data_IF_588320202002
#
_entry.id   IF_588320202002
#
_cell.length_a   1.000
_cell.length_b   1.000
_cell.length_c   1.000
_cell.angle_alpha   90.00
_cell.angle_beta   90.00
_cell.angle_gamma   90.00
#
_symmetry.space_group_name_H-M   'P 1'
#
loop_
_entity.id
_entity.type
_entity.pdbx_description
1 polymer ?
#
# COMPACT_ATOMS: atom_id res chain seq x y z
N UNK A 1 60.56 -5.04 -16.72
CA UNK A 1 59.05 -5.30 -17.90
C UNK A 1 58.21 -4.80 -16.72
N UNK A 2 57.40 -3.56 -16.25
CA UNK A 2 56.56 -2.64 -15.93
C UNK A 2 55.19 -3.63 -16.16
N UNK A 3 54.18 -4.37 -15.80
CA UNK A 3 53.09 -4.72 -16.03
C UNK A 3 51.97 -4.06 -14.97
N UNK A 4 51.37 -2.96 -15.23
CA UNK A 4 50.29 -2.71 -14.97
C UNK A 4 49.32 -3.35 -14.98
N UNK A 5 48.78 -3.57 -13.84
CA UNK A 5 47.36 -4.24 -14.54
C UNK A 5 46.16 -3.93 -13.59
N UNK A 6 45.30 -3.53 -14.26
CA UNK A 6 44.11 -2.90 -13.12
C UNK A 6 43.76 -3.59 -12.05
N UNK A 7 43.21 -3.01 -11.09
CA UNK A 7 42.81 -2.91 -10.13
C UNK A 7 40.60 -3.28 -10.77
N UNK A 8 40.10 -4.09 -10.61
CA UNK A 8 38.84 -4.10 -11.06
C UNK A 8 37.60 -3.83 -10.02
N UNK A 9 37.63 -2.72 -9.88
CA UNK A 9 36.38 -2.75 -8.53
C UNK A 9 35.21 -2.97 -8.90
N UNK A 10 34.76 -4.36 -7.93
CA UNK A 10 33.52 -5.05 -8.26
C UNK A 10 32.54 -4.04 -7.71
N UNK A 11 31.86 -3.44 -8.05
CA UNK A 11 30.48 -2.75 -7.61
C UNK A 11 29.38 -4.02 -7.31
N UNK A 12 29.65 -4.42 -6.09
CA UNK A 12 28.37 -4.97 -5.66
C UNK A 12 26.79 -4.02 -5.81
N UNK A 13 26.45 -4.33 -6.67
CA UNK A 13 25.25 -4.06 -6.88
C UNK A 13 24.52 -4.55 -5.71
N UNK A 14 23.79 -3.78 -4.83
CA UNK A 14 22.83 -4.40 -3.74
C UNK A 14 21.54 -4.62 -4.38
N UNK A 15 21.08 -5.68 -4.84
CA UNK A 15 19.71 -5.81 -5.42
C UNK A 15 18.28 -5.49 -4.82
N UNK A 16 18.44 -4.39 -3.95
CA UNK A 16 16.78 -4.65 -2.98
C UNK A 16 15.96 -4.92 -4.42
N UNK A 17 15.26 -5.68 -3.66
CA UNK A 17 13.74 -6.55 -3.91
C UNK A 17 13.29 -5.53 -3.49
N UNK A 18 12.93 -4.16 -3.74
CA UNK A 18 11.70 -3.13 -3.55
C UNK A 18 10.73 -3.88 -4.91
N UNK A 19 9.44 -4.78 -4.49
CA UNK A 19 8.59 -4.81 -5.39
C UNK A 19 8.45 -3.82 -6.18
N UNK A 20 7.56 -3.65 -7.32
CA UNK A 20 7.51 -2.75 -7.95
C UNK A 20 6.54 -1.33 -7.51
N UNK A 21 7.13 0.15 -7.22
CA UNK A 21 6.06 0.91 -7.30
C UNK A 21 5.10 0.72 -7.70
N UNK A 22 3.71 0.84 -7.06
CA UNK A 22 2.63 0.91 -7.86
C UNK A 22 1.97 2.40 -7.77
N UNK A 23 1.95 2.40 -9.59
CA UNK A 23 1.31 3.75 -9.88
C UNK A 23 0.50 4.11 -9.12
N UNK A 24 0.21 5.20 -9.18
CA UNK A 24 -0.74 5.86 -8.28
C UNK A 24 -2.57 5.97 -10.08
N UNK A 25 -2.74 4.90 -10.46
CA UNK A 25 -3.91 4.95 -11.27
C UNK A 25 -5.38 5.58 -10.99
N UNK A 26 -6.30 6.20 -11.67
CA UNK A 26 -7.05 6.92 -11.46
C UNK A 26 -8.41 5.36 -11.65
N UNK A 27 -8.58 5.30 -10.32
CA UNK A 27 -9.87 4.04 -9.59
C UNK A 27 -10.63 4.14 -10.50
N UNK A 28 -10.80 4.31 -12.11
CA UNK A 28 -12.22 4.56 -12.64
C UNK A 28 -13.38 3.42 -12.79
N UNK A 29 -14.72 3.93 -11.84
CA UNK A 29 -15.73 3.11 -11.88
C UNK A 29 -15.44 2.11 -10.85
N UNK A 30 -14.46 2.22 -10.05
CA UNK A 30 -14.50 1.15 -8.82
C UNK A 30 -15.19 1.46 -7.64
N UNK A 31 -16.43 1.05 -6.56
CA UNK A 31 -16.60 1.33 -5.95
C UNK A 31 -15.86 1.31 -4.85
N UNK A 32 -15.90 2.11 -3.57
CA UNK A 32 -14.58 2.33 -2.21
C UNK A 32 -15.26 1.53 -1.34
N UNK A 33 -13.98 0.04 -1.68
CA UNK A 33 -13.79 -0.84 -0.69
C UNK A 33 -13.01 -0.67 1.34
N UNK A 34 -11.76 -0.29 1.00
CA UNK A 34 -11.43 0.34 2.60
C UNK A 34 -10.64 1.52 2.31
N UNK A 35 -11.61 1.92 3.68
CA UNK A 35 -11.25 3.06 3.71
C UNK A 35 -10.07 3.35 5.43
N UNK A 36 -9.20 4.27 5.15
CA UNK A 36 -7.89 4.28 6.30
C UNK A 36 -8.00 5.71 6.54
N UNK A 37 -8.63 6.56 8.01
CA UNK A 37 -8.76 7.32 8.36
C UNK A 37 -7.78 7.72 9.62
N UNK A 38 -7.28 8.49 9.21
CA UNK A 38 -6.27 9.16 10.70
C UNK A 38 -6.27 10.39 10.72
N UNK A 39 -5.61 10.79 11.93
CA UNK A 39 -5.37 12.30 12.42
C UNK A 39 -4.31 12.36 13.62
N UNK A 40 -3.85 13.37 13.88
CA UNK A 40 -3.03 13.23 15.02
C UNK A 40 -3.10 12.44 16.67
N UNK A 41 -4.46 11.76 16.68
CA UNK A 41 -4.95 11.10 17.45
C UNK A 41 -5.56 9.81 17.45
N UNK A 42 -6.12 9.87 16.36
CA UNK A 42 -7.06 8.43 16.09
C UNK A 42 -6.29 7.75 14.62
N UNK A 43 -5.76 6.28 14.47
CA UNK A 43 -5.58 5.56 13.57
C UNK A 43 -6.81 4.30 13.05
N UNK A 44 -7.69 4.67 11.98
CA UNK A 44 -9.11 3.62 12.08
C UNK A 44 -9.28 3.20 10.38
N UNK A 45 -9.79 1.69 10.28
CA UNK A 45 -9.69 0.98 9.75
C UNK A 45 -11.11 0.50 9.40
N UNK A 46 -12.01 1.71 8.12
CA UNK A 46 -13.31 1.02 8.11
C UNK A 46 -13.19 -0.23 6.90
N UNK A 47 -13.83 -1.42 7.20
CA UNK A 47 -13.38 -2.35 6.19
C UNK A 47 -14.61 -2.53 5.22
N UNK A 48 -14.75 -2.80 3.77
CA UNK A 48 -15.31 -2.73 2.96
C UNK A 48 -17.17 -3.78 3.07
N UNK A 49 -17.71 -2.65 2.58
CA UNK A 49 -18.89 -3.61 2.79
C UNK A 49 -19.45 -4.98 1.92
N UNK A 50 -19.74 -5.52 2.03
CA UNK A 50 -19.24 -6.99 1.99
C UNK A 50 -20.34 -7.18 0.07
N UNK A 51 -21.17 -6.70 -0.46
CA UNK A 51 -21.33 -6.50 -1.83
C UNK A 51 -20.64 -5.46 -2.52
N UNK A 52 -18.84 -4.70 -2.57
CA UNK A 52 -18.41 -4.10 -3.51
C UNK A 52 -17.30 -4.41 -3.66
N UNK A 53 -16.82 -5.49 -2.88
CA UNK A 53 -15.51 -6.32 -3.60
C UNK A 53 -15.57 -7.21 -4.88
N UNK A 54 -16.36 -7.88 -5.04
CA UNK A 54 -16.17 -8.69 -6.25
C UNK A 54 -16.46 -8.75 -7.84
N UNK A 55 -17.44 -6.95 -7.47
CA UNK A 55 -17.84 -7.03 -8.56
C UNK A 55 -16.69 -6.82 -10.50
N UNK A 56 -15.35 -6.58 -9.92
CA UNK A 56 -14.40 -6.17 -10.73
C UNK A 56 -12.97 -6.90 -10.08
N UNK A 57 -12.64 -7.42 -9.64
CA UNK A 57 -11.66 -8.49 -8.93
C UNK A 57 -10.35 -6.97 -8.36
N UNK A 58 -10.78 -6.13 -8.14
CA UNK A 58 -10.11 -4.61 -7.78
C UNK A 58 -10.21 -4.50 -6.10
N UNK A 59 -9.36 -4.49 -5.36
CA UNK A 59 -9.43 -3.71 -4.36
C UNK A 59 -8.92 -2.25 -4.28
N UNK A 60 -9.78 -1.46 -3.55
CA UNK A 60 -9.67 -0.03 -3.12
C UNK A 60 -9.25 0.50 -1.91
N UNK A 61 -8.32 1.07 -1.56
CA UNK A 61 -8.06 2.04 -0.54
C UNK A 61 -8.10 3.34 -0.44
N UNK A 62 -8.59 3.58 0.11
CA UNK A 62 -8.87 5.24 0.42
C UNK A 62 -8.32 6.13 1.66
N UNK A 63 -6.99 6.64 1.28
CA UNK A 63 -6.53 7.32 2.31
C UNK A 63 -7.13 8.49 3.21
N UNK A 64 -7.79 9.07 4.26
CA UNK A 64 -8.25 10.29 4.46
C UNK A 64 -7.78 10.74 5.34
N UNK A 65 -6.87 11.72 5.98
CA UNK A 65 -6.28 12.62 6.65
C UNK A 65 -7.78 13.41 7.31
N UNK A 66 -7.77 13.14 8.73
CA UNK A 66 -8.55 14.23 9.12
C UNK A 66 -7.79 15.43 9.71
N UNK A 67 -8.16 16.84 10.57
CA UNK A 67 -7.33 17.66 11.11
C UNK A 67 -6.37 17.01 11.83
N UNK A 68 -4.88 17.65 11.21
CA UNK A 68 -3.73 17.58 12.28
C UNK A 68 -2.64 18.63 12.27
N UNK A 69 -1.99 18.81 12.75
CA UNK A 69 -0.76 19.92 13.63
C UNK A 69 0.58 19.45 11.78
N UNK A 70 0.66 18.14 11.67
CA UNK A 70 1.94 17.62 11.07
C UNK A 70 2.06 16.63 9.72
N UNK A 71 2.53 16.93 9.11
CA UNK A 71 2.66 15.91 7.83
C UNK A 71 2.76 14.96 8.52
N UNK A 72 1.87 13.46 7.54
CA UNK A 72 2.09 12.01 8.31
C UNK A 72 2.54 11.68 6.93
N UNK A 73 3.72 10.70 7.15
CA UNK A 73 3.82 9.48 5.77
C UNK A 73 3.21 8.30 6.77
N UNK A 74 2.35 8.15 5.42
CA UNK A 74 1.74 6.66 5.54
C UNK A 74 2.07 5.46 4.52
N UNK A 75 2.01 4.52 5.13
CA UNK A 75 2.55 3.31 4.92
C UNK A 75 1.84 2.44 4.71
N UNK A 76 1.17 1.33 3.33
CA UNK A 76 0.51 0.39 3.37
C UNK A 76 1.13 -1.17 3.19
N UNK A 77 1.27 -2.31 3.79
CA UNK A 77 2.44 -2.95 3.67
C UNK A 77 1.02 -4.79 3.14
N UNK A 78 1.16 -5.22 2.50
CA UNK A 78 0.90 -6.35 2.21
C UNK A 78 1.47 -7.91 2.74
N UNK A 79 0.55 -8.32 3.67
CA UNK A 79 1.86 -9.72 4.61
C UNK A 79 1.11 -11.03 3.95
N UNK A 80 0.12 -11.10 3.39
CA UNK A 80 -0.49 -12.28 3.02
C UNK A 80 -1.46 -12.07 2.13
N UNK A 81 -1.87 -12.84 1.27
CA UNK A 81 -2.95 -12.93 0.15
C UNK A 81 -3.81 -14.24 -0.15
N UNK A 82 -5.09 -14.22 -0.69
CA UNK A 82 -5.62 -15.61 -0.38
C UNK A 82 -5.01 -17.08 -1.13
N UNK A 83 -3.91 -16.76 -2.50
CA UNK A 83 -2.72 -18.25 -2.65
C UNK A 83 -1.73 -18.18 -1.69
N UNK A 84 -2.21 -17.71 -0.48
CA UNK A 84 -0.37 -18.17 0.32
C UNK A 84 0.63 -17.54 -0.52
N UNK A 85 1.84 -16.44 0.28
CA UNK A 85 2.88 -16.46 0.42
C UNK A 85 3.65 -15.24 -0.60
N UNK A 86 1.94 -14.57 -1.38
CA UNK A 86 2.58 -12.76 -1.90
C UNK A 86 2.95 -12.41 -0.48
N UNK A 87 3.85 -11.88 0.17
CA UNK A 87 4.15 -10.74 1.02
C UNK A 87 4.51 -9.85 -0.16
N UNK A 88 4.18 -8.54 0.00
CA UNK A 88 4.05 -7.38 -0.62
C UNK A 88 2.72 -7.49 -2.41
N UNK A 89 1.65 -8.08 -1.99
CA UNK A 89 0.65 -8.11 -2.66
C UNK A 89 0.08 -6.29 -3.03
N UNK A 90 0.68 -5.51 -2.27
CA UNK A 90 1.05 -3.78 -1.91
C UNK A 90 1.60 -3.52 -1.27
N UNK A 91 2.33 -2.56 -1.61
CA UNK A 91 3.46 -1.80 -0.57
C UNK A 91 3.58 0.20 -1.60
N UNK A 92 2.68 0.44 -0.34
CA UNK A 92 2.57 2.00 -0.92
C UNK A 92 3.11 2.65 0.18
N UNK A 93 3.86 3.80 -0.01
CA UNK A 93 3.82 4.74 1.27
C UNK A 93 3.77 6.08 -0.15
N UNK A 94 3.09 7.15 1.25
CA UNK A 94 3.61 8.29 0.73
C UNK A 94 2.90 9.73 1.67
N UNK A 95 3.08 10.96 1.47
CA UNK A 95 3.09 12.36 2.41
C UNK A 95 1.76 12.35 2.02
N UNK A 96 1.11 12.76 3.00
CA UNK A 96 -0.20 13.50 3.02
C UNK A 96 -0.47 14.35 2.53
N UNK A 97 0.85 15.83 2.14
CA UNK A 97 0.75 17.04 1.74
C UNK A 97 0.80 16.88 0.45
N UNK A 98 1.41 15.42 0.12
CA UNK A 98 1.28 15.38 -1.65
C UNK A 98 0.42 15.15 -2.18
N UNK A 99 -1.21 14.62 -1.49
CA UNK A 99 -2.31 14.39 -1.81
C UNK A 99 -3.43 15.96 -2.13
N UNK A 100 -4.15 15.54 -3.54
CA UNK A 100 -5.26 16.72 -3.29
C UNK A 100 -6.38 16.28 -2.36
N UNK A 101 -6.61 17.56 -1.90
CA UNK A 101 -7.47 17.90 -0.26
C UNK A 101 -7.24 17.01 0.70
N UNK A 102 -5.99 16.14 0.79
CA UNK A 102 -5.36 15.34 1.81
C UNK A 102 -5.95 13.87 1.54
N UNK A 103 -5.98 13.52 0.22
CA UNK A 103 -7.03 12.32 0.01
C UNK A 103 -6.12 11.77 -0.78
N UNK A 104 -6.24 10.15 -1.18
CA UNK A 104 -6.00 10.17 -1.68
C UNK A 104 -6.06 8.28 -2.10
N UNK A 105 -6.68 7.76 -2.88
CA UNK A 105 -6.67 6.48 -3.76
C UNK A 105 -5.89 5.51 -4.12
N UNK A 106 -5.44 4.14 -3.78
CA UNK A 106 -4.83 3.48 -4.38
C UNK A 106 -5.80 2.25 -4.66
N UNK A 107 -5.57 2.02 -6.05
CA UNK A 107 -6.26 0.33 -6.37
C UNK A 107 -4.90 -0.83 -6.95
N UNK A 108 -5.71 -1.86 -6.42
CA UNK A 108 -5.02 -3.30 -6.69
C UNK A 108 -5.58 -3.63 -7.93
N UNK A 109 -5.03 -3.48 -9.23
CA UNK A 109 -5.42 -4.34 -10.63
C UNK A 109 -4.48 -5.76 -11.20
N UNK A 110 -5.25 -6.16 -11.85
CA UNK A 110 -6.92 -6.50 -11.59
C UNK A 110 -6.74 -8.36 -11.08
N UNK A 111 -6.03 -8.95 -10.76
CA UNK A 111 -5.85 -10.20 -10.30
C UNK A 111 -6.10 -10.53 -8.66
N UNK A 112 -6.95 -9.59 -7.48
CA UNK A 112 -7.49 -9.76 -6.98
C UNK A 112 -8.07 -11.25 -6.70
N UNK A 113 -7.78 -12.59 -6.27
CA UNK A 113 -8.74 -13.22 -6.30
C UNK A 113 -9.39 -13.56 -4.56
N UNK A 114 -10.41 -13.93 -4.82
CA UNK A 114 -11.70 -14.60 -3.97
C UNK A 114 -10.55 -15.01 -2.45
N UNK A 115 -10.98 -14.18 -1.03
CA UNK A 115 -10.45 -14.76 0.12
C UNK A 115 -10.09 -13.55 1.06
N UNK A 116 -8.78 -13.93 1.87
CA UNK A 116 -8.38 -12.99 3.03
C UNK A 116 -6.96 -12.44 2.68
N UNK A 117 -7.33 -10.84 2.63
CA UNK A 117 -6.14 -10.08 2.20
C UNK A 117 -5.41 -9.70 3.74
N UNK A 118 -4.17 -9.94 4.29
CA UNK A 118 -3.53 -9.32 5.77
C UNK A 118 -2.87 -8.67 5.29
N UNK A 119 -2.70 -6.99 5.35
CA UNK A 119 -2.36 -6.46 5.78
C UNK A 119 -2.00 -5.29 6.80
N UNK A 120 -0.61 -4.40 7.12
CA UNK A 120 -0.14 -3.18 7.86
C UNK A 120 -0.68 -2.02 7.43
N UNK A 121 -1.10 -1.03 8.47
CA UNK A 121 -0.91 0.19 8.18
C UNK A 121 -0.29 1.43 8.95
N UNK A 122 0.87 2.06 8.55
CA UNK A 122 1.54 2.38 9.53
C UNK A 122 1.51 4.21 9.33
N UNK A 123 0.98 4.87 10.03
CA UNK A 123 1.08 6.39 9.73
C UNK A 123 1.72 6.86 10.65
N UNK A 124 2.93 7.71 10.26
CA UNK A 124 4.02 8.21 11.01
C UNK A 124 3.63 8.98 12.84
N UNK A 125 3.83 9.06 13.02
CA UNK A 125 4.22 9.59 14.73
C UNK A 125 2.27 9.38 14.99
N UNK A 126 1.44 8.32 14.74
CA UNK A 126 0.18 8.16 14.59
C UNK A 126 -0.06 6.83 15.60
N UNK A 127 0.57 5.33 14.73
CA UNK A 127 0.40 4.12 14.68
C UNK A 127 0.16 3.38 13.91
N UNK A 128 0.21 1.98 14.31
CA UNK A 128 0.21 0.86 13.28
C UNK A 128 -0.72 0.11 13.47
N UNK A 129 -1.93 -0.48 12.92
CA UNK A 129 -2.70 -1.30 12.44
C UNK A 129 -3.17 -2.81 12.03
N UNK A 130 -3.03 -3.88 12.26
CA UNK A 130 -2.79 -4.94 11.47
C UNK A 130 -4.33 -5.67 11.30
N UNK A 131 -4.60 -4.91 9.82
CA UNK A 131 -6.22 -5.27 9.48
C UNK A 131 -6.33 -6.08 8.07
N UNK A 132 -7.46 -6.51 8.05
CA UNK A 132 -7.64 -7.81 7.26
C UNK A 132 -8.97 -7.01 6.12
N UNK A 133 -9.09 -7.51 4.96
CA UNK A 133 -10.06 -7.64 3.62
C UNK A 133 -10.79 -9.09 3.76
N UNK A 134 -12.11 -9.57 3.72
CA UNK A 134 -11.93 -10.30 2.99
C UNK A 134 -12.93 -10.35 1.74
N UNK A 135 -12.20 -10.89 0.93
CA UNK A 135 -13.22 -10.73 -1.06
C UNK A 135 -13.82 -11.46 -0.98
N UNK A 136 -14.91 -11.51 -0.85
CA UNK A 136 -16.24 -12.20 -1.30
C UNK A 136 -16.82 -12.07 -2.54
N UNK A 137 -17.73 -13.12 -3.27
CA UNK A 137 -18.25 -12.92 -4.62
C UNK A 137 -19.59 -12.27 -4.33
#
# INVERSE_FOLDING_TARGET
MYKNLLAILAAVAVSSCAGPAVELNECSGVPKNITIHYDDSELRVTPPLRDNLARRGILRFRLEAGPGFEDKIVTITGKSGPLGSDVSWINASGSESSWPNRRQDICIEPSVVVGLYKYDVQVQDVGTLDPRADVER
#
